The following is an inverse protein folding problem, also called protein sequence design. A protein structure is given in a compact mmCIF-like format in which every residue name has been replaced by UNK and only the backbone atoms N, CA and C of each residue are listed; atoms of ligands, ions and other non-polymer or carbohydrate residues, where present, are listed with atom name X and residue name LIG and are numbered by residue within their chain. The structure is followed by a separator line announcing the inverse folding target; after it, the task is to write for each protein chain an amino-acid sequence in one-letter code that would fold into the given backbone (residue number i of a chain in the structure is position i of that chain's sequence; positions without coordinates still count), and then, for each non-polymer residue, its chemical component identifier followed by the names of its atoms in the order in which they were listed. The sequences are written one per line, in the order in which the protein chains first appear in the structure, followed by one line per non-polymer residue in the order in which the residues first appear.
data_IF_928663616221
#
_entry.id   IF_928663616221
#
_cell.length_a   1.000
_cell.length_b   1.000
_cell.length_c   1.000
_cell.angle_alpha   90.00
_cell.angle_beta   90.00
_cell.angle_gamma   90.00
#
_symmetry.space_group_name_H-M   'P 1'
#
loop_
_entity.id
_entity.type
_entity.pdbx_description
1 polymer ?
#
# COMPACT_ATOMS: atom_id res chain seq x y z
N UNK A 1 -22.63 3.51 -11.71
CA UNK A 1 -21.43 3.89 -12.06
C UNK A 1 -20.98 4.11 -10.99
N UNK A 2 -20.40 3.11 -10.24
CA UNK A 2 -19.05 3.02 -8.98
C UNK A 2 -18.30 3.93 -9.70
N UNK A 3 -18.20 5.03 -8.38
CA UNK A 3 -16.88 5.61 -8.57
C UNK A 3 -15.15 4.84 -8.43
N UNK A 4 -14.43 5.05 -8.83
CA UNK A 4 -13.04 4.88 -8.72
C UNK A 4 -12.99 4.96 -7.22
N UNK A 5 -12.48 3.83 -6.74
CA UNK A 5 -11.67 4.41 -5.41
C UNK A 5 -10.02 4.94 -5.16
N UNK A 6 -9.70 6.00 -4.61
CA UNK A 6 -8.76 6.39 -5.20
C UNK A 6 -7.69 6.90 -3.43
N UNK A 7 -6.51 7.49 -3.54
CA UNK A 7 -5.99 8.03 -2.07
C UNK A 7 -6.78 9.40 -2.12
N UNK A 8 -7.60 9.42 -0.84
CA UNK A 8 -7.90 10.53 -0.08
C UNK A 8 -6.68 11.82 0.46
N UNK A 9 -5.63 11.12 1.05
CA UNK A 9 -4.65 11.51 1.78
C UNK A 9 -3.50 11.27 0.95
N UNK A 10 -2.63 12.05 1.34
CA UNK A 10 -1.10 11.42 0.85
C UNK A 10 -0.41 10.00 1.34
N UNK A 11 -0.48 9.04 0.54
CA UNK A 11 -0.01 7.81 2.00
C UNK A 11 1.16 8.27 2.73
N UNK A 12 1.36 7.44 3.95
CA UNK A 12 2.26 7.70 5.26
C UNK A 12 3.22 6.58 5.33
N UNK A 13 4.76 6.12 4.65
CA UNK A 13 5.52 5.22 4.80
C UNK A 13 6.88 5.82 6.50
N UNK A 14 5.91 4.99 7.31
CA UNK A 14 7.30 5.32 8.51
C UNK A 14 8.36 4.20 9.10
N UNK A 15 9.32 4.30 9.65
CA UNK A 15 10.04 3.22 9.63
C UNK A 15 9.46 3.44 11.80
N UNK A 16 9.40 2.24 11.82
CA UNK A 16 9.43 1.71 13.75
C UNK A 16 10.51 0.93 14.27
N UNK A 17 10.74 1.04 15.52
CA UNK A 17 11.80 0.04 15.87
C UNK A 17 11.74 -1.33 15.65
N UNK A 18 10.93 -1.74 15.38
CA UNK A 18 10.19 -3.38 14.83
C UNK A 18 9.93 -3.75 13.70
N UNK A 19 9.66 -2.71 12.25
CA UNK A 19 9.35 -2.41 10.95
C UNK A 19 9.36 -1.54 10.56
N UNK A 20 8.51 -1.30 9.33
CA UNK A 20 8.03 -0.39 8.69
C UNK A 20 6.20 -0.22 8.59
N UNK A 21 5.49 0.90 8.71
CA UNK A 21 4.46 0.86 8.55
C UNK A 21 4.07 1.93 7.76
N UNK A 22 2.86 0.95 6.61
CA UNK A 22 2.33 2.13 5.28
C UNK A 22 0.77 2.10 5.95
N UNK A 23 0.34 3.58 5.71
CA UNK A 23 -0.95 4.02 5.72
C UNK A 23 -1.41 4.62 4.68
N UNK A 24 -2.27 3.89 4.11
CA UNK A 24 -3.43 4.52 3.08
C UNK A 24 -4.64 4.79 3.88
N UNK A 25 -4.58 6.40 3.12
CA UNK A 25 -6.51 6.86 3.17
C UNK A 25 -6.96 6.55 1.90
N UNK A 26 -7.76 5.67 2.19
CA UNK A 26 -8.99 5.72 0.41
C UNK A 26 -10.58 6.44 0.27
N UNK A 27 -10.77 6.81 -0.38
CA UNK A 27 -12.07 7.68 -0.56
C UNK A 27 -13.14 7.29 -0.27
N UNK A 28 -12.76 5.39 -0.44
CA UNK A 28 -13.87 4.35 -0.38
C UNK A 28 -13.33 2.77 0.19
N UNK A 29 -13.45 2.11 0.65
CA UNK A 29 -13.02 0.55 1.25
C UNK A 29 -13.06 0.12 -0.19
N UNK A 30 -12.06 -0.82 -0.67
CA UNK A 30 -11.70 -1.84 -1.39
C UNK A 30 -11.26 -2.90 -1.58
N UNK A 31 -11.69 -4.15 -1.79
CA UNK A 31 -11.48 -5.52 -1.08
C UNK A 31 -9.97 -5.49 -1.92
N UNK A 32 -8.57 -5.77 -1.00
CA UNK A 32 -7.62 -5.87 -1.35
C UNK A 32 -6.73 -7.50 -0.83
N UNK A 33 -5.59 -7.52 -0.92
CA UNK A 33 -4.71 -8.81 -0.56
C UNK A 33 -3.38 -7.99 -0.02
N UNK A 34 -2.82 -8.55 0.76
CA UNK A 34 -1.14 -8.27 1.33
C UNK A 34 -0.67 -9.70 1.71
N UNK A 35 0.84 -9.52 0.86
CA UNK A 35 1.63 -11.15 1.24
C UNK A 35 3.08 -10.31 0.62
N UNK A 36 4.41 -11.03 0.87
CA UNK A 36 5.43 -11.35 0.90
C UNK A 36 5.89 -12.07 -0.18
N UNK A 37 6.92 -11.43 -1.00
CA UNK A 37 7.68 -12.35 -1.99
C UNK A 37 9.59 -12.31 -1.84
N UNK A 38 9.84 -13.53 -1.90
CA UNK A 38 11.53 -13.49 -1.67
C UNK A 38 12.21 -13.12 -2.90
N UNK A 39 13.72 -13.19 -3.10
CA UNK A 39 14.46 -12.85 -4.18
C UNK A 39 13.90 -11.72 -5.37
N UNK A 40 13.89 -10.61 -4.36
CA UNK A 40 13.78 -9.90 -3.84
C UNK A 40 13.25 -9.90 -2.52
N UNK A 41 13.08 -9.42 -1.26
CA UNK A 41 12.38 -9.44 0.02
C UNK A 41 11.64 -8.27 -0.60
N UNK A 42 10.19 -8.80 -1.03
CA UNK A 42 9.17 -7.69 -0.93
C UNK A 42 7.75 -7.99 -0.59
N UNK A 43 7.17 -6.55 -0.04
CA UNK A 43 5.41 -6.55 0.54
C UNK A 43 4.75 -5.82 -0.80
N UNK A 44 4.05 -6.82 -0.90
CA UNK A 44 2.92 -6.23 -2.53
C UNK A 44 1.89 -6.71 -1.56
N UNK A 45 1.02 -5.48 -1.99
CA UNK A 45 -0.41 -5.12 -1.73
C UNK A 45 -1.17 -5.05 -3.03
N UNK A 46 -2.19 -6.14 -3.37
CA UNK A 46 -3.19 -6.04 -4.36
C UNK A 46 -4.74 -4.95 -4.19
N UNK A 47 -4.96 -4.64 -4.71
CA UNK A 47 -6.51 -3.79 -4.64
C UNK A 47 -7.43 -4.12 -5.65
N UNK A 48 -8.74 -4.05 -5.29
CA UNK A 48 -9.86 -4.23 -6.89
C UNK A 48 -9.79 -2.70 -7.21
N UNK A 49 -9.20 -2.36 -8.07
CA UNK A 49 -9.36 -0.84 -8.50
C UNK A 49 -9.11 0.52 -7.64
N UNK A 50 -7.67 0.17 -7.53
CA UNK A 50 -7.56 1.37 -6.73
C UNK A 50 -6.97 2.71 -7.94
N UNK A 51 -6.67 3.92 -7.87
CA UNK A 51 -6.12 4.49 -7.86
C UNK A 51 -5.23 5.38 -7.91
N UNK A 52 -4.36 5.59 -7.89
CA UNK A 52 -2.58 6.16 -7.62
C UNK A 52 -2.19 7.32 -7.56
N UNK A 53 -3.07 7.75 -8.94
CA UNK A 53 -2.94 8.69 -9.33
C UNK A 53 -2.34 10.01 -8.16
N UNK A 54 -1.15 11.31 -8.67
CA UNK A 54 -0.83 11.62 -7.68
C UNK A 54 0.84 10.88 -6.65
N UNK A 55 0.48 10.24 -6.61
CA UNK A 55 1.69 9.67 -5.98
C UNK A 55 2.92 9.32 -6.61
N UNK A 56 3.76 10.00 -5.67
CA UNK A 56 5.21 9.87 -6.16
C UNK A 56 5.60 8.54 -4.92
N UNK A 57 5.83 7.32 -5.70
CA UNK A 57 6.27 6.09 -4.91
C UNK A 57 7.72 6.45 -4.81
N UNK A 58 9.08 7.09 -5.86
CA UNK A 58 10.39 7.49 -5.01
C UNK A 58 10.44 8.33 -4.09
N UNK A 59 9.66 9.40 -4.04
CA UNK A 59 9.35 10.53 -3.00
C UNK A 59 9.29 9.65 -1.50
N UNK A 60 8.49 9.28 -1.77
CA UNK A 60 7.90 8.15 -0.06
C UNK A 60 8.53 7.16 0.29
N UNK A 61 9.38 6.16 -0.73
CA UNK A 61 10.35 5.32 -0.41
C UNK A 61 11.82 6.29 -0.03
N UNK A 62 12.34 7.23 -0.23
CA UNK A 62 13.01 8.05 0.08
C UNK A 62 13.18 8.21 1.66
N UNK A 63 11.72 8.61 1.93
CA UNK A 63 11.59 8.65 3.21
C UNK A 63 11.54 7.55 4.11
N UNK A 64 12.09 6.46 4.37
CA UNK A 64 12.43 4.95 5.10
C UNK A 64 13.10 4.09 4.49
N UNK A 65 14.22 3.76 5.91
CA UNK A 65 15.26 2.70 5.09
C UNK A 65 14.94 1.90 5.55
N UNK A 66 13.65 1.07 5.41
CA UNK A 66 13.45 0.01 5.24
C UNK A 66 12.74 -0.50 4.48
N UNK A 67 12.63 0.45 3.75
CA UNK A 67 11.75 0.64 1.87
C UNK A 67 12.53 0.83 0.83
N UNK A 68 13.33 0.07 0.34
CA UNK A 68 14.44 0.56 -0.91
C UNK A 68 13.73 1.30 -1.95
N UNK A 69 12.31 0.82 -2.13
CA UNK A 69 11.91 1.01 -3.56
C UNK A 69 10.24 1.35 -3.69
N UNK A 70 9.31 1.88 -4.01
CA UNK A 70 8.37 1.59 -3.89
C UNK A 70 7.69 1.74 -5.46
N UNK A 71 7.04 0.79 -5.87
CA UNK A 71 6.18 0.81 -7.29
C UNK A 71 4.63 0.49 -7.37
N UNK A 72 3.80 1.34 -8.42
CA UNK A 72 2.47 1.42 -8.21
C UNK A 72 2.17 1.37 -9.68
N UNK A 73 0.86 0.64 -9.74
CA UNK A 73 0.10 0.73 -11.00
C UNK A 73 -0.88 -0.64 -11.57
N UNK A 74 -1.55 -0.55 -12.69
CA UNK A 74 -2.19 -2.11 -13.24
C UNK A 74 -1.79 -2.56 -13.21
N UNK A 75 -2.17 -4.19 -12.71
CA UNK A 75 -1.50 -5.09 -12.89
C UNK A 75 -2.48 -5.80 -13.88
N UNK A 76 -3.94 -6.02 -13.55
CA UNK A 76 -4.52 -7.10 -14.23
C UNK A 76 -5.91 -5.93 -14.19
N UNK A 77 -6.64 -6.09 -15.70
CA UNK A 77 -8.22 -5.47 -15.76
C UNK A 77 -8.85 -5.76 -14.47
N UNK A 78 -9.14 -4.95 -13.81
CA UNK A 78 -9.71 -4.79 -12.15
C UNK A 78 -8.92 -4.64 -11.12
N UNK A 79 -7.62 -4.92 -11.67
CA UNK A 79 -7.06 -4.74 -10.19
C UNK A 79 -5.43 -3.68 -10.27
N UNK A 80 -5.04 -2.86 -9.47
CA UNK A 80 -4.04 -2.26 -9.19
C UNK A 80 -3.01 -2.62 -8.05
N UNK A 81 -1.91 -2.72 -8.40
CA UNK A 81 -0.46 -3.44 -7.53
C UNK A 81 0.07 -2.03 -6.79
N UNK A 82 0.20 -2.23 -5.57
CA UNK A 82 1.47 -1.07 -5.03
C UNK A 82 2.72 -2.89 -4.49
N UNK A 83 3.62 -2.08 -5.02
CA UNK A 83 5.01 -3.01 -4.50
C UNK A 83 5.95 -2.21 -3.76
N UNK A 84 6.29 -3.00 -2.48
CA UNK A 84 7.67 -2.15 -1.56
C UNK A 84 8.39 -3.76 -1.95
N UNK A 85 9.72 -2.64 -2.59
CA UNK A 85 11.14 -3.60 -2.00
C UNK A 85 11.21 -3.71 -1.07
N UNK A 86 12.12 -4.39 -0.14
CA UNK A 86 12.17 -4.28 1.20
C UNK A 86 13.51 -4.67 1.18
N UNK A 87 14.38 -3.88 2.18
CA UNK A 87 15.51 -3.87 2.83
C UNK A 87 16.10 -4.83 3.06
N UNK A 88 15.34 -5.64 3.99
CA UNK A 88 15.40 -7.37 4.41
C UNK A 88 14.15 -8.23 4.26
N UNK A 89 14.40 -9.05 4.67
CA UNK A 89 13.27 -9.91 4.62
C UNK A 89 12.64 -10.06 5.57
N UNK A 90 11.14 -9.59 5.41
CA UNK A 90 10.03 -8.84 6.97
C UNK A 90 8.95 -9.60 6.49
N UNK A 91 8.27 -9.93 7.63
CA UNK A 91 6.95 -10.50 7.83
C UNK A 91 5.29 -9.18 7.63
N UNK A 92 4.72 -9.96 7.38
CA UNK A 92 3.35 -8.83 8.34
C UNK A 92 2.82 -9.38 9.40
N UNK A 93 3.09 -8.21 10.18
CA UNK A 93 2.90 -8.24 11.75
C UNK A 93 1.07 -7.61 11.82
N UNK A 94 0.69 -7.25 11.08
CA UNK A 94 -0.43 -6.56 11.38
C UNK A 94 -0.60 -5.82 10.04
N UNK A 95 -2.36 -6.43 9.53
CA UNK A 95 -2.66 -5.54 8.01
C UNK A 95 -4.62 -5.32 8.58
N UNK A 96 -5.00 -4.48 7.82
CA UNK A 96 -6.39 -4.12 8.26
C UNK A 96 -6.96 -2.79 7.37
N UNK A 97 -8.38 -2.86 7.40
CA UNK A 97 -9.36 -1.48 6.82
C UNK A 97 -9.76 -1.08 8.56
N UNK A 98 -9.91 0.12 8.07
CA UNK A 98 -10.43 0.57 9.59
C UNK A 98 -11.84 1.24 8.87
N UNK A 99 -12.87 1.19 8.50
CA UNK A 99 -13.82 2.36 8.12
C UNK A 99 -14.67 2.55 9.52
N UNK A 100 -14.92 3.78 9.25
CA UNK A 100 -15.56 4.55 10.37
C UNK A 100 -16.95 3.96 10.51
N UNK A 101 -17.05 3.54 11.47
CA UNK A 101 -18.27 3.35 11.32
C UNK A 101 -19.51 3.75 11.17
N UNK A 102 -20.33 2.50 10.32
CA UNK A 102 -21.80 3.39 10.15
C UNK A 102 -22.27 3.98 11.39
N UNK A 103 -22.43 4.87 11.76
CA UNK A 103 -23.26 5.47 13.00
C UNK A 103 -24.85 4.78 12.56
N UNK A 104 -25.42 4.04 12.75
CA UNK A 104 -26.24 3.30 13.37
C UNK A 104 -27.57 4.09 14.58
#
# INVERSE_FOLDING_TARGET
MTALARLAEPPRLQDTRRGAVLELSLTQPVPWRVFTLDAPPRLVLDFSELDFTGLDGAALAEGAARVTSLRHGLWQPGWTRMVLELAEPMVVDQAGVQTAGADT
#
